data_IF_675214091233
#
_entry.id   IF_675214091233
#
_cell.length_a   1.000
_cell.length_b   1.000
_cell.length_c   1.000
_cell.angle_alpha   90.00
_cell.angle_beta   90.00
_cell.angle_gamma   90.00
#
_symmetry.space_group_name_H-M   'P 1'
#
loop_
_entity.id
_entity.type
_entity.pdbx_description
1 polymer ?
#
# COMPACT_ATOMS: atom_id res chain seq x y z
N UNK A 1 -7.59 -4.35 15.86
CA UNK A 1 -6.90 -3.39 15.38
C UNK A 1 -7.27 -3.60 13.66
N UNK A 2 -7.81 -1.94 13.08
CA UNK A 2 -8.64 -1.52 11.64
C UNK A 2 -6.99 -1.11 11.03
N UNK A 3 -7.03 -2.34 10.07
CA UNK A 3 -5.88 -1.60 8.51
C UNK A 3 -6.61 -1.86 7.25
N UNK A 4 -6.33 -0.84 6.53
CA UNK A 4 -6.79 -0.55 5.18
C UNK A 4 -5.63 -1.18 4.35
N UNK A 5 -5.92 -1.80 3.39
CA UNK A 5 -4.93 -2.20 2.50
C UNK A 5 -5.24 -1.71 1.10
N UNK A 6 -4.25 -0.98 0.28
CA UNK A 6 -3.93 -0.10 -0.94
C UNK A 6 -3.24 -0.91 -2.10
N UNK A 7 -4.03 -1.11 -3.22
CA UNK A 7 -2.86 -1.47 -4.05
C UNK A 7 -3.24 -0.33 -5.09
N UNK A 8 -2.47 -0.13 -6.15
CA UNK A 8 -2.37 0.95 -7.58
C UNK A 8 -1.23 0.42 -8.35
N UNK A 9 -1.47 0.81 -9.78
CA UNK A 9 -0.58 0.20 -10.64
C UNK A 9 -0.14 1.35 -11.48
N UNK A 10 1.09 2.00 -11.48
CA UNK A 10 1.29 3.13 -12.84
C UNK A 10 2.96 2.80 -13.24
N UNK A 11 3.26 2.90 -14.36
CA UNK A 11 4.18 3.04 -15.21
C UNK A 11 4.90 1.58 -15.24
N UNK A 12 4.50 0.87 -14.82
CA UNK A 12 5.21 -0.53 -14.95
C UNK A 12 5.42 -1.20 -13.58
N UNK A 13 4.77 -0.59 -12.44
CA UNK A 13 5.19 -0.69 -11.33
C UNK A 13 3.86 -1.31 -10.55
N UNK A 14 3.74 -1.84 -9.58
CA UNK A 14 2.96 -2.21 -8.23
C UNK A 14 3.13 -1.50 -7.26
N UNK A 15 2.38 -0.69 -6.87
CA UNK A 15 2.85 -0.13 -4.98
C UNK A 15 1.37 -0.81 -4.05
N UNK A 16 1.77 -1.19 -2.93
CA UNK A 16 1.07 -1.35 -2.34
C UNK A 16 1.44 -0.94 -0.86
N UNK A 17 0.03 -0.42 -0.19
CA UNK A 17 0.30 0.35 1.23
C UNK A 17 -0.31 -0.11 2.61
N UNK A 18 -0.15 -0.22 3.42
CA UNK A 18 -0.98 -0.94 4.74
C UNK A 18 -1.32 -0.07 5.28
N UNK A 19 -2.30 0.87 5.82
CA UNK A 19 -2.53 2.33 6.86
C UNK A 19 -3.16 1.61 8.01
N UNK A 20 -2.91 2.51 8.71
CA UNK A 20 -3.71 1.81 10.37
C UNK A 20 -4.70 2.47 10.56
N UNK A 21 -6.00 2.05 10.57
CA UNK A 21 -7.30 2.62 10.09
C UNK A 21 -7.79 3.58 11.11
N UNK A 22 -6.96 3.39 12.53
CA UNK A 22 -7.53 4.47 13.64
C UNK A 22 -7.10 5.75 13.60
N UNK A 23 -5.34 5.46 13.16
CA UNK A 23 -4.36 6.80 13.04
C UNK A 23 -4.17 7.22 11.66
N UNK A 24 -4.48 6.64 10.58
CA UNK A 24 -4.10 6.74 8.86
C UNK A 24 -2.47 7.15 8.86
N UNK A 25 -2.10 6.11 10.35
CA UNK A 25 -0.61 5.71 9.85
C UNK A 25 0.07 5.30 8.91
N UNK A 26 0.83 5.21 7.76
CA UNK A 26 1.47 4.27 6.82
C UNK A 26 2.33 2.78 7.72
N UNK A 27 1.68 1.61 8.21
CA UNK A 27 2.07 0.93 8.48
C UNK A 27 3.38 -0.03 7.60
N UNK A 28 2.78 -0.04 6.62
CA UNK A 28 4.02 -0.77 5.35
C UNK A 28 4.00 -0.34 4.09
N UNK A 29 4.68 -0.10 3.10
CA UNK A 29 4.96 -0.23 1.65
C UNK A 29 5.97 -0.90 1.31
N UNK A 30 5.07 -0.95 0.04
CA UNK A 30 6.01 -2.36 -0.60
C UNK A 30 5.43 -1.64 -2.07
N UNK A 31 6.76 -2.20 -3.17
CA UNK A 31 6.46 -1.52 -4.54
C UNK A 31 7.65 -2.96 -5.42
N UNK A 32 7.30 -2.92 -6.12
CA UNK A 32 7.56 -4.45 -7.46
C UNK A 32 7.19 -3.82 -8.08
N UNK A 33 7.99 -4.32 -9.66
CA UNK A 33 8.20 -4.04 -10.98
C UNK A 33 6.88 -5.01 -11.52
N UNK A 34 5.64 -4.84 -12.47
CA UNK A 34 4.93 -5.63 -12.76
C UNK A 34 4.84 -5.29 -14.12
N UNK A 35 5.83 -6.55 -14.59
CA UNK A 35 6.42 -6.61 -15.84
C UNK A 35 5.15 -7.66 -16.27
#
# INVERSE_FOLDING_TARGET
>A
RLEYEVEFRSGGMEYEYKIDGSTGTILEYDQDWDD
#
